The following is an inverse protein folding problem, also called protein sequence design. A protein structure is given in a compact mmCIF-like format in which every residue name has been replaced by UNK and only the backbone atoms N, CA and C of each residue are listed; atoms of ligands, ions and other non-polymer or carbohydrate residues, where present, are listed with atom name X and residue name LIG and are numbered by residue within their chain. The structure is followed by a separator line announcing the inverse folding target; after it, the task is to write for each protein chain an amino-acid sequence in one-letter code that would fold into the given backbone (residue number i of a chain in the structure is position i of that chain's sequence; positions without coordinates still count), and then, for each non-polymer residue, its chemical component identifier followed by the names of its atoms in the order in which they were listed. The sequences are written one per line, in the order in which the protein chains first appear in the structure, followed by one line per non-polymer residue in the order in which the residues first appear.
data_IF_991828262632
#
_entry.id   IF_991828262632
#
_cell.length_a   1.000
_cell.length_b   1.000
_cell.length_c   1.000
_cell.angle_alpha   90.00
_cell.angle_beta   90.00
_cell.angle_gamma   90.00
#
_symmetry.space_group_name_H-M   'P 1'
#
loop_
_entity.id
_entity.type
_entity.pdbx_description
1 polymer ?
#
# COMPACT_ATOMS: atom_id res chain seq x y z
N UNK A 1 14.00 -4.16 25.67
CA UNK A 1 13.81 -4.59 24.17
C UNK A 1 11.84 -4.00 23.94
N UNK A 2 11.85 -3.67 22.85
CA UNK A 2 10.55 -2.86 22.68
C UNK A 2 9.77 -4.06 21.80
N UNK A 3 8.15 -3.42 21.85
CA UNK A 3 7.00 -3.90 21.32
C UNK A 3 6.75 -3.44 20.27
N UNK A 4 6.83 -3.24 18.87
CA UNK A 4 6.18 -2.93 17.56
C UNK A 4 5.16 -3.29 17.01
N UNK A 5 4.47 -2.53 17.01
CA UNK A 5 3.04 -2.72 15.64
C UNK A 5 2.93 -2.09 14.85
N UNK A 6 2.53 -3.01 13.71
CA UNK A 6 2.43 -2.95 11.98
C UNK A 6 1.41 -2.66 11.91
N UNK A 7 0.71 -1.70 10.91
CA UNK A 7 -0.63 -1.24 10.78
C UNK A 7 -0.19 -1.51 9.20
N UNK A 8 -1.11 -1.71 8.08
CA UNK A 8 -0.88 -1.47 6.94
C UNK A 8 -1.94 -2.75 6.34
N UNK A 9 -2.42 -2.27 4.76
CA UNK A 9 -2.92 -3.12 4.11
C UNK A 9 -2.85 -4.67 4.10
N UNK A 10 -4.19 -5.09 4.25
CA UNK A 10 -4.01 -6.64 3.89
C UNK A 10 -3.94 -7.57 2.37
N UNK A 11 -2.90 -6.55 1.93
CA UNK A 11 -3.03 -7.20 0.50
C UNK A 11 -1.20 -7.64 0.16
N UNK A 12 -0.88 -8.31 -0.82
CA UNK A 12 0.41 -9.09 -0.82
C UNK A 12 1.64 -7.83 -0.91
N UNK A 13 1.35 -6.92 -1.88
CA UNK A 13 2.27 -6.37 -2.03
C UNK A 13 2.97 -4.88 -0.83
N UNK A 14 2.06 -4.87 -0.01
CA UNK A 14 2.31 -4.46 1.29
C UNK A 14 2.40 -5.50 2.76
N UNK A 15 1.99 -6.38 3.07
CA UNK A 15 2.53 -7.19 3.96
C UNK A 15 3.88 -7.82 3.46
N UNK A 16 4.11 -8.14 2.72
CA UNK A 16 5.67 -8.22 1.84
C UNK A 16 6.43 -7.74 2.47
N UNK A 17 6.55 -6.05 2.08
CA UNK A 17 7.14 -5.05 2.45
C UNK A 17 7.20 -5.42 4.06
N UNK A 18 6.26 -5.33 4.40
CA UNK A 18 6.02 -5.13 6.10
C UNK A 18 6.84 -6.27 6.69
N UNK A 19 6.50 -7.40 6.41
CA UNK A 19 7.32 -8.61 6.34
C UNK A 19 8.92 -8.55 6.74
N UNK A 20 9.60 -7.92 5.24
CA UNK A 20 10.81 -7.89 5.54
C UNK A 20 11.11 -6.74 6.82
N UNK A 21 10.50 -5.66 6.85
CA UNK A 21 10.69 -4.57 8.05
C UNK A 21 10.22 -5.73 9.45
N UNK A 22 9.41 -6.34 9.19
CA UNK A 22 9.41 -7.01 10.91
C UNK A 22 10.28 -8.08 10.93
N UNK A 23 10.67 -8.72 10.05
CA UNK A 23 12.34 -9.44 10.37
C UNK A 23 13.44 -8.47 10.80
N UNK A 24 13.65 -7.88 10.45
CA UNK A 24 14.67 -7.04 10.14
C UNK A 24 14.55 -6.34 12.02
N UNK A 25 13.59 -6.23 12.43
CA UNK A 25 12.93 -5.78 13.62
C UNK A 25 13.38 -7.02 14.63
N UNK A 26 12.82 -7.57 13.95
CA UNK A 26 12.61 -9.00 15.05
C UNK A 26 14.22 -9.65 15.52
N UNK A 27 15.24 -8.94 14.04
CA UNK A 27 16.43 -9.87 14.42
C UNK A 27 17.28 -8.91 15.30
N UNK A 28 16.61 -7.85 15.80
CA UNK A 28 17.43 -6.82 16.36
C UNK A 28 16.95 -6.78 17.83
N UNK A 29 15.93 -7.59 18.00
CA UNK A 29 15.30 -8.56 19.65
C UNK A 29 14.30 -7.90 19.68
N UNK A 30 13.84 -6.85 19.02
CA UNK A 30 12.14 -6.34 19.22
C UNK A 30 11.14 -7.37 18.60
N UNK A 31 9.45 -7.38 19.49
CA UNK A 31 8.72 -7.82 19.34
C UNK A 31 7.86 -7.23 18.00
N UNK A 32 7.44 -7.96 17.76
CA UNK A 32 6.61 -7.84 16.34
C UNK A 32 5.13 -7.86 16.39
N UNK A 33 3.69 -6.87 16.34
CA UNK A 33 2.80 -7.60 15.77
C UNK A 33 2.16 -7.10 14.83
N UNK A 34 1.20 -8.01 14.26
CA UNK A 34 0.56 -7.44 12.97
C UNK A 34 -0.84 -6.80 13.25
N UNK A 35 -1.27 -5.60 12.95
CA UNK A 35 -3.17 -5.13 13.23
C UNK A 35 -3.02 -4.91 11.75
N UNK A 36 -4.16 -5.67 11.83
CA UNK A 36 -4.68 -5.67 10.26
C UNK A 36 -6.30 -5.53 10.13
N UNK A 37 -7.02 -5.06 8.73
CA UNK A 37 -8.09 -5.23 8.49
C UNK A 37 -8.75 -6.93 7.70
N UNK A 38 -9.09 -7.53 8.52
CA UNK A 38 -9.67 -8.68 7.10
C UNK A 38 -8.91 -9.55 8.05
N UNK A 39 -8.79 -11.33 7.57
CA UNK A 39 -8.87 -12.16 7.49
C UNK A 39 -7.25 -12.46 7.30
N UNK A 40 -6.07 -12.33 8.13
CA UNK A 40 -4.75 -12.17 8.09
C UNK A 40 -4.26 -12.92 7.18
N UNK A 41 -3.40 -12.80 6.31
CA UNK A 41 -2.93 -13.90 4.93
C UNK A 41 -1.88 -14.95 5.78
N UNK A 42 -2.10 -16.32 5.54
CA UNK A 42 -0.74 -16.96 6.00
C UNK A 42 0.87 -16.74 5.87
N UNK A 43 1.14 -16.03 5.05
CA UNK A 43 2.48 -15.70 5.21
C UNK A 43 2.54 -15.01 6.47
N UNK A 44 1.56 -14.44 7.30
CA UNK A 44 2.24 -13.99 8.59
C UNK A 44 2.41 -14.76 9.66
N UNK A 45 1.60 -15.71 9.52
CA UNK A 45 1.40 -16.63 10.75
C UNK A 45 3.00 -17.80 10.60
N UNK A 46 3.13 -17.89 8.77
CA UNK A 46 4.48 -18.67 8.58
C UNK A 46 5.33 -17.92 8.80
N UNK A 47 5.68 -16.93 9.20
CA UNK A 47 6.47 -16.14 9.56
C UNK A 47 6.86 -15.99 10.90
N UNK A 48 6.05 -16.03 11.76
CA UNK A 48 5.87 -17.08 12.90
C UNK A 48 5.88 -15.45 13.95
N UNK A 49 5.00 -14.44 12.99
CA UNK A 49 4.08 -13.03 13.72
C UNK A 49 2.87 -13.14 14.20
N UNK A 50 2.30 -11.95 15.40
CA UNK A 50 1.34 -12.12 15.75
C UNK A 50 0.62 -11.36 15.14
N UNK A 51 -0.47 -11.73 15.10
CA UNK A 51 -1.94 -11.31 14.35
C UNK A 51 -2.83 -10.47 14.82
N UNK A 52 -3.74 -8.90 14.75
CA UNK A 52 -4.64 -8.65 15.74
C UNK A 52 -5.81 -7.48 14.69
N UNK A 53 -7.06 -8.02 14.95
CA UNK A 53 -7.91 -7.81 13.82
C UNK A 53 -8.36 -5.86 14.14
N UNK A 54 -8.24 -5.20 13.53
CA UNK A 54 -8.85 -3.43 13.60
C UNK A 54 -10.04 -3.51 13.01
N UNK A 55 -10.92 -4.78 12.60
CA UNK A 55 -11.86 -4.43 11.57
C UNK A 55 -13.32 -4.53 12.57
N UNK A 56 -13.13 -5.09 13.98
CA UNK A 56 -13.95 -5.51 14.45
C UNK A 56 -15.46 -5.64 14.23
N UNK A 57 -16.78 -5.12 14.58
CA UNK A 57 -17.72 -5.38 14.06
C UNK A 57 -18.57 -4.13 12.48
N UNK A 58 -17.33 -3.23 12.84
CA UNK A 58 -17.66 -2.19 11.91
C UNK A 58 -17.23 -2.68 10.60
N UNK A 59 -16.21 -3.03 10.50
CA UNK A 59 -15.83 -3.93 8.78
C UNK A 59 -15.08 -5.41 9.26
N UNK A 60 -16.16 -6.31 9.22
CA UNK A 60 -15.98 -7.54 9.59
C UNK A 60 -15.23 -7.94 8.61
N UNK A 61 -14.36 -9.31 8.75
CA UNK A 61 -13.03 -9.56 7.47
C UNK A 61 -13.94 -10.04 6.46
N UNK A 62 -14.70 -10.90 6.06
CA UNK A 62 -15.62 -11.50 5.37
C UNK A 62 -15.61 -9.95 4.28
N UNK A 63 -16.43 -9.18 5.02
CA UNK A 63 -17.00 -8.13 4.02
C UNK A 63 -15.61 -6.78 3.65
N UNK A 64 -14.09 -7.35 4.12
CA UNK A 64 -13.12 -6.18 3.63
C UNK A 64 -12.95 -6.87 2.64
N UNK A 65 -12.88 -8.50 2.78
CA UNK A 65 -12.17 -9.53 1.64
C UNK A 65 -12.75 -9.13 0.18
N UNK A 66 -14.57 -8.92 0.49
CA UNK A 66 -15.46 -9.02 -0.62
C UNK A 66 -15.01 -7.26 -1.31
N UNK A 67 -15.00 -6.46 -0.53
CA UNK A 67 -15.22 -5.19 -1.12
C UNK A 67 -13.12 -5.37 -2.01
N UNK A 68 -12.48 -6.19 -1.91
CA UNK A 68 -11.42 -5.98 -2.51
C UNK A 68 -11.36 -7.08 -3.58
N UNK A 69 -12.42 -8.22 -3.72
CA UNK A 69 -12.87 -9.19 -5.44
C UNK A 69 -13.09 -7.97 -6.00
N UNK A 70 -14.49 -6.97 -5.42
CA UNK A 70 -14.70 -6.35 -6.53
C UNK A 70 -14.24 -5.56 -6.70
N UNK A 71 -13.30 -4.78 -6.01
CA UNK A 71 -12.43 -3.76 -6.48
C UNK A 71 -11.39 -4.49 -7.62
N UNK A 72 -11.22 -5.07 -8.23
CA UNK A 72 -10.44 -6.38 -8.97
C UNK A 72 -10.86 -6.31 -10.42
N UNK A 73 -12.75 -5.91 -10.46
CA UNK A 73 -13.16 -6.52 -11.71
C UNK A 73 -13.75 -4.68 -12.15
N UNK A 74 -13.06 -3.49 -10.94
CA UNK A 74 -13.59 -2.20 -11.38
C UNK A 74 -12.57 -1.59 -12.27
N UNK A 75 -12.59 -1.05 -13.22
CA UNK A 75 -11.81 0.02 -13.97
C UNK A 75 -12.09 1.32 -13.44
N UNK A 76 -11.14 2.31 -13.78
CA UNK A 76 -11.46 3.92 -14.01
C UNK A 76 -11.91 4.59 -12.66
N UNK A 77 -13.17 5.38 -13.16
CA UNK A 77 -13.71 5.97 -12.32
C UNK A 77 -14.40 5.28 -11.00
N UNK A 78 -14.81 4.53 -11.46
CA UNK A 78 -15.66 3.25 -10.71
C UNK A 78 -14.86 2.46 -9.58
N UNK A 79 -13.76 2.19 -10.25
CA UNK A 79 -12.52 1.54 -9.04
C UNK A 79 -12.05 2.54 -7.88
N UNK A 80 -11.64 3.29 -8.67
CA UNK A 80 -11.29 4.84 -7.50
C UNK A 80 -12.56 5.12 -6.87
N UNK A 81 -13.52 5.24 -7.21
CA UNK A 81 -15.00 5.79 -6.08
C UNK A 81 -14.84 4.48 -4.98
N UNK A 82 -14.74 3.25 -5.30
CA UNK A 82 -15.08 2.15 -4.78
C UNK A 82 -13.75 2.12 -3.62
N UNK A 83 -13.06 2.74 -4.15
CA UNK A 83 -11.07 2.74 -3.12
C UNK A 83 -11.64 3.33 -1.80
N UNK A 84 -11.58 4.81 -2.29
CA UNK A 84 -12.40 5.57 -1.59
C UNK A 84 -13.49 5.41 -0.62
N UNK A 85 -13.98 4.18 -1.10
CA UNK A 85 -15.44 4.07 -0.10
C UNK A 85 -14.60 2.79 0.93
N UNK A 86 -14.15 2.13 0.41
CA UNK A 86 -13.22 1.03 1.31
C UNK A 86 -12.31 1.71 2.47
N UNK A 87 -11.72 2.66 1.90
CA UNK A 87 -10.86 3.58 2.77
C UNK A 87 -11.36 4.01 3.97
N UNK A 88 -12.92 4.55 3.49
CA UNK A 88 -13.88 5.63 4.59
C UNK A 88 -13.91 4.59 5.54
N UNK A 89 -14.64 3.11 5.40
CA UNK A 89 -15.08 2.65 5.90
C UNK A 89 -13.89 1.48 6.86
N UNK A 90 -12.58 1.64 6.57
CA UNK A 90 -11.29 1.59 6.80
C UNK A 90 -11.06 2.37 8.17
N UNK A 91 -11.16 3.64 7.78
CA UNK A 91 -10.53 4.70 8.86
C UNK A 91 -11.83 4.74 9.78
N UNK A 92 -13.15 4.41 9.48
CA UNK A 92 -13.73 4.29 11.03
C UNK A 92 -13.73 3.25 11.49
N UNK A 93 -13.76 1.72 11.46
CA UNK A 93 -13.22 0.85 11.73
C UNK A 93 -11.56 1.10 12.90
N UNK A 94 -10.41 1.51 12.09
CA UNK A 94 -9.39 1.52 12.65
C UNK A 94 -9.58 2.57 13.83
N UNK A 95 -9.78 4.00 13.67
CA UNK A 95 -10.31 4.91 14.56
C UNK A 95 -11.37 4.05 15.81
N UNK A 96 -12.15 3.56 15.35
CA UNK A 96 -13.34 2.99 16.61
C UNK A 96 -12.25 1.79 17.56
N UNK A 97 -11.86 0.71 16.58
CA UNK A 97 -11.19 -0.63 17.81
C UNK A 97 -9.93 -0.29 17.72
N UNK A 98 -8.91 0.32 16.88
CA UNK A 98 -7.81 0.52 16.58
C UNK A 98 -7.03 0.93 18.08
N UNK A 99 -7.67 1.94 18.44
CA UNK A 99 -6.78 2.03 19.64
C UNK A 99 -7.00 1.32 21.25
N UNK A 100 -7.61 0.70 21.62
CA UNK A 100 -8.20 -0.26 22.32
C UNK A 100 -7.17 -1.02 22.18
N UNK A 101 -7.53 -2.12 21.05
CA UNK A 101 -6.78 -3.20 20.57
C UNK A 101 -5.37 -2.79 20.32
N UNK A 102 -4.77 -1.63 19.92
CA UNK A 102 -3.54 -1.30 20.28
C UNK A 102 -2.98 -1.52 21.57
N UNK A 103 -3.77 -0.73 22.42
CA UNK A 103 -3.22 -0.32 23.95
C UNK A 103 -3.07 -1.81 24.96
N UNK A 104 -4.17 -2.73 24.61
CA UNK A 104 -3.87 -4.04 25.02
C UNK A 104 -3.11 -4.78 24.89
N UNK A 105 -2.12 -4.87 23.53
CA UNK A 105 -0.81 -5.40 23.52
C UNK A 105 0.43 -5.13 23.70
N UNK A 106 0.37 -3.56 24.55
CA UNK A 106 1.57 -3.34 25.21
C UNK A 106 2.49 -2.95 23.84
N UNK A 107 1.96 -2.51 22.90
CA UNK A 107 2.72 -2.13 21.74
C UNK A 107 3.58 -0.70 22.44
N UNK A 108 4.91 -0.45 21.68
CA UNK A 108 5.63 1.03 21.86
C UNK A 108 5.85 1.72 21.26
N UNK A 109 5.91 1.38 20.09
CA UNK A 109 6.25 1.91 18.52
C UNK A 109 5.13 1.54 17.74
N UNK A 110 4.86 2.73 16.60
CA UNK A 110 4.08 1.62 15.38
C UNK A 110 4.87 2.14 14.20
N UNK A 111 4.61 1.07 13.40
CA UNK A 111 4.91 1.21 11.77
C UNK A 111 3.87 1.17 11.01
N UNK A 112 3.48 2.69 10.07
CA UNK A 112 2.22 2.62 10.24
C UNK A 112 2.64 2.79 7.91
N UNK A 113 2.27 1.79 7.18
CA UNK A 113 1.57 1.92 6.06
C UNK A 113 1.05 3.32 5.61
N UNK A 114 1.73 4.06 4.75
CA UNK A 114 1.47 5.07 4.25
C UNK A 114 -0.46 5.40 3.89
N UNK A 115 -0.51 4.52 2.99
CA UNK A 115 -1.92 4.27 3.12
C UNK A 115 -2.90 4.00 4.17
N UNK A 116 -2.23 3.58 5.21
CA UNK A 116 -3.36 3.33 6.10
C UNK A 116 -3.40 4.41 6.81
N UNK A 117 -4.34 5.67 6.17
CA UNK A 117 -4.52 6.81 6.82
C UNK A 117 -4.71 6.71 7.63
N UNK A 118 -5.79 6.40 8.87
CA UNK A 118 -5.76 6.38 10.26
C UNK A 118 -4.53 5.84 11.57
N UNK A 119 -4.08 5.33 10.94
CA UNK A 119 -2.87 4.60 11.56
C UNK A 119 -1.89 5.34 12.76
N UNK A 120 -1.69 7.23 11.93
CA UNK A 120 -1.16 7.95 12.60
C UNK A 120 -1.78 8.41 13.52
N UNK A 121 -2.93 8.50 13.37
CA UNK A 121 -3.67 9.13 14.51
C UNK A 121 -4.35 7.81 16.07
N UNK A 122 -4.35 6.56 15.68
CA UNK A 122 -3.96 6.37 16.85
C UNK A 122 -2.64 5.75 17.31
N UNK A 123 -1.57 6.12 16.72
CA UNK A 123 -0.38 6.86 17.32
C UNK A 123 -0.44 7.71 18.20
N UNK A 124 -1.00 8.87 17.80
CA UNK A 124 -1.02 10.22 18.17
C UNK A 124 -2.14 10.18 19.67
N UNK A 125 -3.29 9.25 19.55
CA UNK A 125 -4.19 8.83 20.54
C UNK A 125 -3.32 8.36 21.73
N UNK A 126 -3.12 7.64 21.81
CA UNK A 126 -2.06 6.25 22.58
C UNK A 126 -0.60 7.09 23.24
N UNK A 127 -0.22 8.13 22.56
CA UNK A 127 1.19 8.86 22.53
C UNK A 127 2.44 8.00 22.33
N UNK A 128 2.24 7.29 21.20
CA UNK A 128 2.91 6.19 20.87
C UNK A 128 4.05 6.81 19.44
N UNK A 129 4.88 6.96 19.49
CA UNK A 129 6.52 7.34 18.47
C UNK A 129 5.94 6.51 17.55
N UNK A 130 5.62 7.10 16.07
CA UNK A 130 5.16 6.14 14.92
C UNK A 130 6.27 6.56 13.17
N UNK A 131 6.77 5.40 12.60
CA UNK A 131 7.28 6.20 11.61
C UNK A 131 6.40 5.28 10.28
N UNK A 132 6.46 6.44 9.09
CA UNK A 132 5.44 5.91 8.50
C UNK A 132 6.30 5.02 6.84
N UNK A 133 5.81 3.90 6.58
CA UNK A 133 6.48 3.60 5.17
C UNK A 133 5.93 3.26 4.03
N UNK A 134 6.29 3.88 3.15
CA UNK A 134 6.00 3.96 1.96
C UNK A 134 5.84 2.79 0.60
N UNK A 135 5.18 1.82 0.96
CA UNK A 135 5.58 0.59 0.15
C UNK A 135 5.33 0.88 -1.69
N UNK A 136 4.75 1.64 -2.07
CA UNK A 136 4.99 2.49 -3.25
C UNK A 136 5.75 4.03 -3.37
N UNK A 137 5.01 4.61 -4.60
CA UNK A 137 5.72 5.95 -4.92
C UNK A 137 5.04 6.39 -3.81
N UNK A 138 6.66 8.02 -3.10
CA UNK A 138 5.77 8.91 -1.92
C UNK A 138 4.27 9.38 -2.50
N UNK A 139 3.39 9.51 -1.66
CA UNK A 139 2.21 10.72 -1.84
C UNK A 139 2.71 12.16 -1.69
N UNK A 140 3.67 12.13 -0.79
CA UNK A 140 3.86 13.67 -0.32
C UNK A 140 3.67 14.64 -1.52
N UNK A 141 2.75 15.73 -1.20
CA UNK A 141 2.77 16.64 -2.52
C UNK A 141 3.55 17.19 -2.78
N UNK A 142 4.40 17.68 -4.03
CA UNK A 142 5.14 18.52 -4.05
C UNK A 142 4.70 19.44 -5.55
N UNK A 143 4.73 20.46 -5.47
CA UNK A 143 4.54 21.51 -6.82
C UNK A 143 5.50 21.33 -8.02
N UNK A 144 6.41 20.78 -7.57
CA UNK A 144 7.56 20.54 -8.48
C UNK A 144 6.85 19.35 -9.89
N UNK A 145 6.48 18.48 -9.01
CA UNK A 145 6.37 17.19 -9.91
C UNK A 145 4.62 16.91 -9.87
N UNK A 146 4.04 16.57 -11.02
CA UNK A 146 2.67 16.69 -10.85
C UNK A 146 2.13 15.33 -10.04
N UNK A 147 0.57 15.15 -9.79
CA UNK A 147 0.40 14.31 -8.96
C UNK A 147 0.45 12.36 -9.47
N UNK A 148 0.89 11.82 -8.49
CA UNK A 148 1.10 10.59 -9.42
C UNK A 148 -0.06 9.69 -10.18
N UNK A 149 -1.40 10.41 -10.23
CA UNK A 149 -2.76 9.83 -10.89
C UNK A 149 -2.39 10.75 -12.54
N UNK A 150 -1.79 11.34 -12.27
CA UNK A 150 -2.10 12.14 -13.61
C UNK A 150 -0.74 11.38 -14.88
N UNK A 151 -1.09 11.56 -16.26
CA UNK A 151 -0.20 11.31 -17.08
C UNK A 151 1.28 12.32 -17.53
N UNK A 152 1.10 13.54 -16.90
CA UNK A 152 1.63 14.81 -16.64
C UNK A 152 3.79 13.91 -16.75
N UNK A 153 4.15 15.18 -17.21
CA UNK A 153 5.81 14.64 -17.00
C UNK A 153 6.11 16.21 -16.55
N UNK A 154 6.82 15.93 -15.59
CA UNK A 154 7.42 16.69 -14.97
C UNK A 154 8.35 17.45 -15.80
N UNK A 155 7.82 18.72 -15.24
CA UNK A 155 8.42 20.00 -16.43
C UNK A 155 8.88 21.36 -14.85
N UNK A 156 10.09 21.86 -15.24
CA UNK A 156 10.79 22.91 -14.83
C UNK A 156 10.32 24.00 -15.29
N UNK A 157 8.99 24.79 -14.96
CA UNK A 157 7.74 25.81 -15.24
C UNK A 157 6.78 26.31 -14.72
N UNK A 158 7.04 27.52 -14.43
CA UNK A 158 6.08 27.92 -13.28
C UNK A 158 4.66 27.82 -13.75
N UNK A 159 4.71 27.25 -14.66
CA UNK A 159 2.84 27.07 -14.80
C UNK A 159 2.80 25.81 -14.67
N UNK A 160 3.75 24.70 -15.11
CA UNK A 160 3.64 23.35 -14.59
C UNK A 160 3.65 23.33 -13.06
N UNK A 161 4.01 24.55 -12.25
CA UNK A 161 4.02 24.35 -11.10
C UNK A 161 3.05 24.92 -10.65
N UNK A 162 2.15 25.55 -10.95
CA UNK A 162 0.79 26.11 -10.87
C UNK A 162 -0.20 24.83 -10.98
N UNK A 163 -0.41 24.33 -12.41
CA UNK A 163 -0.81 23.28 -12.63
C UNK A 163 -0.97 22.30 -11.77
N UNK A 164 0.24 21.69 -11.21
CA UNK A 164 0.20 21.13 -10.08
C UNK A 164 -0.08 20.54 -8.98
N UNK A 165 -0.09 22.09 -8.49
CA UNK A 165 -0.57 22.59 -6.94
C UNK A 165 -1.67 22.73 -7.26
N UNK A 166 -2.84 22.79 -8.57
CA UNK A 166 -4.15 22.65 -8.56
C UNK A 166 -4.85 21.11 -8.19
N UNK A 167 -3.78 20.69 -8.83
CA UNK A 167 -3.96 18.67 -9.15
C UNK A 167 -3.93 18.59 -7.78
N UNK A 168 -2.87 19.10 -6.96
CA UNK A 168 -2.08 18.22 -5.65
C UNK A 168 -4.05 18.53 -4.11
N UNK A 169 -4.06 19.74 -4.60
CA UNK A 169 -5.69 20.36 -4.16
C UNK A 169 -6.54 19.56 -4.01
N UNK A 170 -6.81 19.11 -5.53
CA UNK A 170 -7.68 18.36 -6.18
C UNK A 170 -8.19 17.36 -5.34
N UNK A 171 -6.58 16.21 -5.49
CA UNK A 171 -6.35 15.35 -4.96
C UNK A 171 -6.53 15.19 -2.98
N UNK A 172 -6.08 15.89 -2.58
CA UNK A 172 -7.01 16.38 -1.08
C UNK A 172 -8.44 16.28 -0.85
N UNK A 173 -8.90 16.95 -2.25
CA UNK A 173 -10.59 16.98 -2.14
C UNK A 173 -10.88 15.46 -2.40
N UNK A 174 -10.01 14.97 -3.04
CA UNK A 174 -10.71 13.24 -3.65
C UNK A 174 -10.70 12.51 -1.99
N UNK A 175 -9.98 12.69 -1.45
CA UNK A 175 -9.43 11.93 0.12
C UNK A 175 -10.33 12.78 0.94
N UNK A 176 -11.33 13.44 0.49
CA UNK A 176 -12.18 14.23 1.45
C UNK A 176 -12.84 13.16 2.57
N UNK A 177 -13.73 12.11 1.99
CA UNK A 177 -14.33 11.04 2.72
C UNK A 177 -13.42 10.44 3.63
N UNK A 178 -12.54 10.15 3.46
CA UNK A 178 -11.33 9.88 4.32
C UNK A 178 -10.88 10.64 5.66
N UNK A 179 -10.37 11.73 4.81
CA UNK A 179 -9.82 12.86 5.93
C UNK A 179 -11.27 13.38 6.36
N UNK A 180 -12.23 13.58 6.25
CA UNK A 180 -12.83 14.49 6.98
C UNK A 180 -13.23 13.16 8.50
N UNK A 181 -13.30 11.91 8.49
CA UNK A 181 -13.36 10.71 9.74
C UNK A 181 -12.43 10.93 10.81
N UNK A 182 -11.01 11.10 9.85
CA UNK A 182 -9.65 11.68 10.61
C UNK A 182 -9.64 12.61 11.72
N UNK A 183 -9.75 13.81 11.03
CA UNK A 183 -10.32 15.22 11.12
C UNK A 183 -11.54 15.29 12.81
N UNK A 184 -12.59 14.19 12.52
CA UNK A 184 -13.41 14.72 13.09
C UNK A 184 -13.26 13.83 14.84
N UNK A 185 -12.71 12.93 14.61
CA UNK A 185 -12.19 11.70 15.36
C UNK A 185 -10.95 12.40 16.41
N UNK A 186 -10.13 13.10 15.36
CA UNK A 186 -8.99 14.16 16.02
C UNK A 186 -9.66 15.18 16.83
N UNK A 187 -10.37 15.88 15.83
CA UNK A 187 -11.29 17.08 16.93
C UNK A 187 -12.11 16.62 18.31
N UNK A 188 -12.66 15.54 18.21
CA UNK A 188 -12.83 15.04 19.03
C UNK A 188 -12.24 14.57 20.55
N UNK A 189 -11.11 14.48 20.12
CA UNK A 189 -10.10 13.97 21.45
C UNK A 189 -9.26 15.27 21.87
N UNK A 190 -9.27 16.54 21.28
CA UNK A 190 -8.61 17.12 21.63
C UNK A 190 -7.25 17.47 20.65
N UNK A 191 -6.89 16.33 19.81
CA UNK A 191 -5.69 16.05 18.85
C UNK A 191 -5.62 17.58 17.85
N UNK A 192 -4.55 17.37 17.11
CA UNK A 192 -3.82 18.22 16.36
C UNK A 192 -4.73 17.95 15.24
N UNK A 193 -5.70 18.85 14.63
CA UNK A 193 -6.26 18.03 13.34
C UNK A 193 -5.63 18.41 12.00
N UNK A 194 -4.99 17.57 11.23
CA UNK A 194 -4.42 17.59 9.58
C UNK A 194 -5.47 18.37 8.83
N UNK A 195 -4.89 19.20 8.18
CA UNK A 195 -4.66 20.19 6.91
C UNK A 195 -4.87 19.79 5.68
N UNK A 196 -3.91 18.45 5.66
CA UNK A 196 -3.67 17.91 4.15
C UNK A 196 -3.73 16.65 4.74
N UNK A 197 -3.49 15.67 3.72
CA UNK A 197 -3.32 14.24 3.76
C UNK A 197 -1.61 13.92 3.98
N UNK A 198 -0.60 14.76 3.99
CA UNK A 198 0.84 14.79 4.47
C UNK A 198 0.73 15.38 5.90
N UNK A 199 -0.09 15.73 6.78
CA UNK A 199 0.01 15.76 7.52
C UNK A 199 -0.60 14.49 9.08
N UNK A 200 -0.94 13.30 8.40
CA UNK A 200 -1.23 12.30 8.74
C UNK A 200 -0.03 11.26 8.69
N UNK A 201 0.82 11.58 8.23
CA UNK A 201 2.32 10.94 8.04
C UNK A 201 3.28 11.07 9.12
N UNK A 202 4.40 10.27 9.57
CA UNK A 202 5.58 10.90 10.71
C UNK A 202 6.14 11.85 10.33
N UNK A 203 6.40 12.90 11.60
CA UNK A 203 6.79 14.10 11.67
C UNK A 203 8.62 13.59 11.80
N UNK A 204 8.81 12.08 12.16
CA UNK A 204 9.84 11.88 12.31
C UNK A 204 10.71 11.10 11.68
N UNK A 205 10.10 9.84 11.07
CA UNK A 205 10.92 9.03 9.74
C UNK A 205 9.48 8.63 8.88
N UNK A 206 10.08 8.79 7.88
CA UNK A 206 9.23 8.28 6.94
C UNK A 206 10.32 7.74 5.62
N UNK A 207 9.98 5.99 5.85
CA UNK A 207 10.71 5.07 4.84
C UNK A 207 9.75 4.98 3.59
N UNK A 208 10.98 4.82 2.57
CA UNK A 208 10.60 4.46 1.13
C UNK A 208 11.34 3.42 0.94
N UNK A 209 10.63 2.23 0.18
CA UNK A 209 10.99 1.38 -0.02
C UNK A 209 11.69 1.67 -2.06
N UNK A 210 11.79 2.46 -2.10
CA UNK A 210 11.64 2.72 -3.73
C UNK A 210 13.56 3.21 -3.56
N UNK A 211 14.60 3.08 -4.52
CA UNK A 211 15.47 3.86 -4.43
C UNK A 211 15.03 5.10 -5.16
N UNK A 212 15.83 6.27 -4.55
CA UNK A 212 16.03 7.49 -5.08
C UNK A 212 15.81 7.51 -6.08
N UNK A 213 17.02 7.07 -6.79
CA UNK A 213 16.75 6.79 -8.95
C UNK A 213 15.49 7.40 -9.55
N UNK A 214 14.12 5.90 -8.59
CA UNK A 214 12.91 5.95 -9.07
C UNK A 214 12.04 6.86 -8.81
N UNK A 215 12.38 7.31 -8.31
CA UNK A 215 10.81 8.97 -7.51
C UNK A 215 11.22 9.96 -8.48
N UNK A 216 10.12 10.75 -8.45
CA UNK A 216 9.93 11.91 -9.10
C UNK A 216 11.30 12.66 -8.60
N UNK A 217 12.09 13.83 -9.83
CA UNK A 217 12.67 15.22 -8.83
C UNK A 217 12.18 15.64 -8.51
N UNK A 218 12.02 15.26 -7.01
CA UNK A 218 11.22 16.53 -6.17
C UNK A 218 12.01 17.82 -5.63
N UNK A 219 11.82 18.59 -5.01
CA UNK A 219 12.63 19.94 -5.15
C UNK A 219 12.14 19.79 -3.52
N UNK A 220 11.66 19.79 -2.94
CA UNK A 220 10.53 20.04 -1.33
C UNK A 220 10.40 18.23 -0.72
N UNK A 221 11.20 17.65 -0.27
CA UNK A 221 11.14 16.49 0.06
C UNK A 221 11.30 16.87 1.32
N UNK A 222 10.65 15.79 2.52
CA UNK A 222 10.34 15.78 3.80
C UNK A 222 11.89 15.54 4.38
N UNK A 223 12.26 16.64 4.96
CA UNK A 223 13.69 15.67 5.85
C UNK A 223 13.89 14.58 6.25
N UNK A 224 12.26 13.95 6.98
CA UNK A 224 12.58 12.75 7.43
C UNK A 224 12.12 11.67 6.31
N UNK A 225 12.26 11.69 5.03
CA UNK A 225 12.25 10.54 4.29
C UNK A 225 13.46 9.50 4.12
N UNK A 226 13.32 8.82 4.03
CA UNK A 226 14.65 7.57 3.68
C UNK A 226 14.68 6.96 2.45
N UNK A 227 14.94 7.05 1.74
CA UNK A 227 15.44 5.94 0.82
C UNK A 227 16.38 4.77 1.44
N UNK A 228 15.70 3.62 1.32
CA UNK A 228 16.14 2.39 1.38
C UNK A 228 16.07 1.11 0.86
N UNK A 229 15.61 1.32 -0.50
CA UNK A 229 15.84 0.51 -1.57
C UNK A 229 14.49 -0.54 -1.09
N UNK A 230 14.52 -1.72 -1.99
CA UNK A 230 13.48 -2.79 -1.59
C UNK A 230 13.50 -3.84 -0.08
N UNK A 231 12.50 -3.01 0.17
CA UNK A 231 12.32 -3.78 1.05
C UNK A 231 11.40 -5.64 0.87
N UNK A 232 12.75 -6.89 0.82
CA UNK A 232 12.45 -7.93 0.22
C UNK A 232 12.83 -8.87 1.50
N UNK A 233 12.19 -10.03 1.46
CA UNK A 233 12.52 -11.28 2.46
C UNK A 233 13.25 -12.52 1.05
N UNK A 234 14.67 -12.76 1.49
CA UNK A 234 15.50 -13.99 0.89
C UNK A 234 14.89 -15.17 1.30
N UNK A 235 13.65 -15.32 2.19
CA UNK A 235 12.80 -16.36 2.66
C UNK A 235 11.21 -16.17 1.79
N UNK A 236 10.99 -15.29 1.19
CA UNK A 236 9.46 -15.25 0.39
C UNK A 236 10.16 -16.11 -1.19
N UNK A 237 11.28 -16.70 -1.44
CA UNK A 237 11.59 -16.78 -2.63
C UNK A 237 10.92 -18.21 -2.19
N UNK A 238 10.14 -18.80 -2.14
CA UNK A 238 9.21 -20.03 -2.45
C UNK A 238 9.46 -20.83 -3.47
N UNK A 239 10.06 -21.82 -3.68
CA UNK A 239 9.86 -22.96 -5.69
C UNK A 239 8.14 -22.76 -5.51
N UNK A 240 7.81 -22.22 -6.56
CA UNK A 240 6.60 -22.13 -6.83
C UNK A 240 6.46 -23.74 -8.27
N UNK A 241 5.15 -24.09 -8.34
CA UNK A 241 5.54 -25.16 -9.57
C UNK A 241 5.63 -24.29 -10.60
N UNK A 242 6.80 -24.60 -11.42
CA UNK A 242 6.65 -24.02 -13.01
C UNK A 242 7.33 -25.00 -13.67
N UNK A 243 6.64 -24.64 -15.14
CA UNK A 243 7.35 -25.86 -15.76
C UNK A 243 8.94 -25.54 -16.57
N UNK A 244 9.71 -25.06 -15.98
CA UNK A 244 11.20 -24.70 -16.05
C UNK A 244 11.71 -25.36 -17.64
N UNK A 245 11.42 -26.80 -17.40
CA UNK A 245 11.89 -27.28 -19.05
C UNK A 245 11.04 -26.85 -19.81
N UNK A 246 10.32 -25.92 -20.43
CA UNK A 246 9.51 -25.49 -21.25
C UNK A 246 10.04 -24.24 -21.48
N UNK A 247 11.20 -23.45 -21.30
CA UNK A 247 12.15 -22.44 -21.30
C UNK A 247 12.77 -23.19 -21.94
N UNK A 248 13.40 -22.49 -23.91
CA UNK A 248 14.15 -22.82 -24.11
C UNK A 248 15.21 -21.93 -24.81
N UNK A 249 15.60 -21.56 -23.83
CA UNK A 249 16.91 -20.47 -23.91
C UNK A 249 16.43 -19.06 -24.70
N UNK A 250 15.48 -18.89 -25.22
CA UNK A 250 15.40 -17.58 -25.77
C UNK A 250 15.09 -16.49 -24.78
N UNK A 251 15.22 -15.11 -25.08
CA UNK A 251 14.71 -14.32 -24.05
C UNK A 251 13.59 -14.17 -23.89
N UNK A 252 12.90 -14.54 -22.32
CA UNK A 252 12.18 -14.23 -21.35
C UNK A 252 11.07 -13.37 -21.19
N UNK A 253 9.89 -12.32 -22.04
CA UNK A 253 9.38 -11.61 -21.07
C UNK A 253 8.69 -11.69 -20.21
N UNK A 254 8.82 -11.85 -18.78
CA UNK A 254 7.52 -12.27 -18.44
C UNK A 254 6.46 -10.94 -17.74
N UNK A 255 5.18 -10.96 -17.85
CA UNK A 255 4.12 -10.07 -17.70
C UNK A 255 3.21 -10.61 -16.96
N UNK A 256 2.86 -9.34 -15.64
CA UNK A 256 2.13 -9.53 -14.65
C UNK A 256 1.61 -7.68 -14.42
N UNK A 257 -0.21 -8.40 -14.47
CA UNK A 257 -0.90 -7.01 -13.83
C UNK A 257 -0.76 -6.61 -11.95
N UNK A 258 0.17 -7.68 -11.55
CA UNK A 258 0.08 -7.55 -9.82
C UNK A 258 -1.37 -8.46 -9.23
N UNK A 259 -1.46 -7.66 -8.07
CA UNK A 259 -2.41 -8.69 -7.03
C UNK A 259 -3.52 -8.38 -6.67
N UNK A 260 -4.09 -6.82 -7.65
CA UNK A 260 -5.15 -6.30 -7.09
C UNK A 260 -6.09 -5.98 -8.56
N UNK A 261 -5.79 -5.09 -9.40
CA UNK A 261 -6.48 -5.41 -11.03
C UNK A 261 -5.89 -5.92 -12.06
N UNK A 262 -6.36 -7.28 -11.37
CA UNK A 262 -5.41 -8.07 -12.78
C UNK A 262 -6.74 -9.10 -12.78
N UNK A 263 -7.88 -8.64 -13.27
CA UNK A 263 -9.16 -9.58 -13.83
C UNK A 263 -9.69 -8.21 -14.82
N UNK A 264 -8.31 -8.35 -15.65
CA UNK A 264 -8.38 -7.56 -17.66
C UNK A 264 -7.98 -8.36 -18.15
N UNK A 265 -8.99 -9.64 -18.84
CA UNK A 265 -8.47 -10.28 -19.87
C UNK A 265 -8.09 -9.50 -21.08
N UNK A 266 -8.69 -8.47 -21.09
CA UNK A 266 -8.40 -7.60 -22.43
C UNK A 266 -6.87 -7.15 -22.90
N UNK A 267 -6.22 -6.60 -21.14
CA UNK A 267 -4.97 -6.41 -21.25
C UNK A 267 -4.05 -7.78 -21.49
N UNK A 268 -4.26 -8.66 -20.90
CA UNK A 268 -3.39 -10.10 -20.86
C UNK A 268 -3.35 -10.33 -22.56
N UNK A 269 -4.61 -10.55 -23.20
CA UNK A 269 -4.39 -10.29 -24.67
C UNK A 269 -3.78 -9.14 -25.77
N UNK A 270 -4.08 -8.23 -25.20
CA UNK A 270 -3.12 -6.95 -25.81
C UNK A 270 -1.13 -7.22 -25.45
N UNK A 271 -0.93 -7.52 -24.46
CA UNK A 271 0.32 -8.10 -24.13
C UNK A 271 0.65 -9.28 -25.16
N UNK A 272 0.11 -10.52 -25.45
CA UNK A 272 0.20 -11.49 -26.06
C UNK A 272 -0.05 -11.33 -27.32
N UNK A 273 -0.78 -10.47 -28.12
CA UNK A 273 -0.55 -9.65 -29.14
C UNK A 273 0.73 -8.99 -29.41
N UNK A 274 1.64 -8.55 -28.65
CA UNK A 274 2.39 -7.02 -28.45
C UNK A 274 3.63 -8.14 -28.68
N UNK A 275 3.15 -9.16 -28.08
CA UNK A 275 5.00 -10.42 -28.47
C UNK A 275 4.39 -11.24 -29.80
N UNK A 276 3.43 -10.99 -30.53
CA UNK A 276 3.55 -12.08 -31.31
C UNK A 276 4.78 -11.83 -32.36
N UNK A 277 5.50 -12.69 -33.30
CA UNK A 277 6.28 -12.72 -33.79
C UNK A 277 7.93 -12.23 -33.34
N UNK A 278 7.84 -11.75 -31.79
CA UNK A 278 8.93 -12.07 -31.48
C UNK A 278 9.97 -13.28 -31.24
N UNK A 279 11.06 -13.09 -30.82
CA UNK A 279 11.87 -14.19 -30.87
C UNK A 279 12.54 -14.45 -29.35
N UNK A 280 11.19 -14.26 -29.03
CA UNK A 280 11.01 -14.64 -27.17
C UNK A 280 10.35 -15.73 -27.10
N UNK A 281 10.22 -15.43 -25.32
CA UNK A 281 9.37 -16.94 -24.62
C UNK A 281 8.64 -15.56 -23.74
N UNK A 282 7.49 -15.48 -23.94
CA UNK A 282 6.05 -14.40 -22.76
C UNK A 282 5.66 -16.11 -21.69
N UNK A 283 5.51 -15.18 -20.71
CA UNK A 283 5.41 -16.17 -19.55
C UNK A 283 4.20 -14.92 -18.90
N UNK A 284 3.10 -14.92 -18.90
CA UNK A 284 1.73 -14.06 -18.34
C UNK A 284 1.47 -14.83 -16.80
N UNK A 285 1.73 -13.97 -15.58
CA UNK A 285 0.78 -14.43 -14.41
C UNK A 285 -0.22 -13.42 -14.38
N UNK A 286 -1.25 -14.39 -15.04
CA UNK A 286 -2.65 -13.82 -13.83
C UNK A 286 -2.65 -13.47 -12.28
N UNK A 287 -1.81 -13.83 -11.74
CA UNK A 287 -2.38 -13.52 -10.06
C UNK A 287 -3.26 -14.31 -9.90
N UNK A 288 -3.83 -14.24 -8.90
CA UNK A 288 -5.12 -14.74 -8.14
C UNK A 288 -6.37 -14.27 -8.68
N UNK A 289 -6.37 -13.48 -9.96
CA UNK A 289 -8.10 -12.85 -9.97
C UNK A 289 -8.25 -13.39 -11.28
N UNK A 290 -6.95 -14.89 -11.91
CA UNK A 290 -7.86 -14.75 -12.76
C UNK A 290 -7.43 -16.12 -13.47
N UNK A 291 -8.53 -17.44 -13.86
CA UNK A 291 -7.14 -18.82 -14.51
C UNK A 291 -7.27 -18.79 -15.58
N UNK A 292 -5.92 -19.40 -15.63
CA UNK A 292 -5.32 -19.00 -17.13
C UNK A 292 -6.18 -19.58 -18.34
N UNK A 293 -7.12 -20.40 -18.24
CA UNK A 293 -8.22 -20.92 -19.21
C UNK A 293 -8.78 -20.06 -19.73
N UNK A 294 -9.38 -19.37 -18.70
CA UNK A 294 -10.19 -18.01 -18.65
C UNK A 294 -9.66 -16.81 -19.66
N UNK A 295 -7.90 -16.57 -20.06
CA UNK A 295 -7.81 -16.24 -21.11
C UNK A 295 -7.63 -17.00 -23.01
N UNK A 296 -8.32 -18.10 -23.15
CA UNK A 296 -8.38 -18.94 -23.86
C UNK A 296 -6.91 -19.57 -24.77
N UNK A 297 -7.13 -18.99 -25.82
CA UNK A 297 -5.76 -19.34 -26.63
C UNK A 297 -5.14 -18.03 -26.74
N UNK A 298 -4.12 -17.71 -26.38
CA UNK A 298 -3.04 -16.68 -26.47
C UNK A 298 -2.26 -16.62 -27.62
#
# INVERSE_FOLDING_TARGET
MNHVGVICPNTPGHVNAMLALADATRARGHRVTFFLLGKPPASIATAGFETVSLGGTVFPADAYQAEFQKLGSLQDRAALKHTLAIGARAADAVLEVGPAVVRTTGVTALVVDQVSFPGGTVADQLGLPFATVCNALLLNPDPSIPPYFTHWYPRDAWWARIRNRIAWMGLNRLYAPIMTRIQNHRRNLGLSVPTGISDIWSDKLQISQQPELFEFPRRELPKQVRFVGPLHRSSDSQPVPFPWERLDGRPLIYASLGTLQNRIAGMFRVIAEACEGLDAQLVISTGNGMSPEALGKL
#
